data_IF_962693698403
#
_entry.id   IF_962693698403
#
_cell.length_a   1.000
_cell.length_b   1.000
_cell.length_c   1.000
_cell.angle_alpha   90.00
_cell.angle_beta   90.00
_cell.angle_gamma   90.00
#
_symmetry.space_group_name_H-M   'P 1'
#
loop_
_entity.id
_entity.type
_entity.pdbx_description
1 polymer ?
#
# COMPACT_ATOMS: atom_id res chain seq x y z
N UNK A 1 -18.02 -9.66 11.05
CA UNK A 1 -17.31 -9.46 10.04
C UNK A 1 -16.26 -10.99 10.71
N UNK A 2 -15.69 -12.20 9.81
CA UNK A 2 -14.72 -12.78 10.21
C UNK A 2 -13.46 -12.74 10.29
N UNK A 3 -12.97 -11.94 11.56
CA UNK A 3 -11.79 -12.05 11.93
C UNK A 3 -10.62 -13.05 11.40
N UNK A 4 -10.43 -14.07 11.74
CA UNK A 4 -9.56 -15.43 11.20
C UNK A 4 -9.05 -15.63 10.03
N UNK A 5 -9.29 -14.86 8.87
CA UNK A 5 -9.07 -14.75 7.44
C UNK A 5 -7.47 -13.54 8.05
N UNK A 6 -7.45 -12.84 8.68
CA UNK A 6 -6.52 -11.44 8.84
C UNK A 6 -5.82 -11.86 9.65
N UNK A 7 -4.96 -13.68 10.43
CA UNK A 7 -4.01 -13.58 11.13
C UNK A 7 -2.80 -13.10 10.99
N UNK A 8 -2.65 -12.50 10.19
CA UNK A 8 -1.15 -12.46 10.10
C UNK A 8 -0.97 -11.01 9.45
N UNK A 9 -2.11 -10.12 9.82
CA UNK A 9 -1.58 -8.87 9.37
C UNK A 9 -2.56 -7.97 10.50
N UNK A 10 -2.49 -8.45 11.60
CA UNK A 10 -3.54 -8.23 13.05
C UNK A 10 -3.34 -6.68 12.87
N UNK A 11 -1.59 -6.10 12.73
CA UNK A 11 -1.69 -4.66 12.78
C UNK A 11 -2.45 -3.67 12.00
N UNK A 12 -2.40 -4.51 10.48
CA UNK A 12 -3.02 -3.26 9.70
C UNK A 12 -4.43 -3.25 10.00
N UNK A 13 -5.21 -4.56 10.20
CA UNK A 13 -6.57 -4.74 10.36
C UNK A 13 -6.85 -4.12 11.82
N UNK A 14 -5.94 -4.01 12.97
CA UNK A 14 -6.62 -2.69 14.39
C UNK A 14 -6.22 -1.50 13.55
N UNK A 15 -5.22 -1.38 12.85
CA UNK A 15 -5.30 0.10 12.37
C UNK A 15 -6.80 0.68 11.60
N UNK A 16 -7.16 0.04 10.63
CA UNK A 16 -8.16 0.33 10.53
C UNK A 16 -9.12 0.46 10.85
N UNK A 17 -9.60 -0.42 12.34
CA UNK A 17 -10.26 -0.32 12.93
C UNK A 17 -10.25 0.68 13.99
N UNK A 18 -9.33 0.98 14.06
CA UNK A 18 -8.88 2.20 15.27
C UNK A 18 -8.92 3.65 14.75
N UNK A 19 -9.09 3.80 13.44
CA UNK A 19 -8.74 4.89 12.42
C UNK A 19 -9.89 5.20 11.97
N UNK A 20 -11.22 4.21 12.11
CA UNK A 20 -12.20 4.23 11.10
C UNK A 20 -12.08 4.83 9.63
N UNK A 21 -11.25 3.89 9.42
CA UNK A 21 -10.90 4.14 7.73
C UNK A 21 -11.70 3.41 6.79
N UNK A 22 -12.32 3.92 5.84
CA UNK A 22 -12.93 3.46 4.78
C UNK A 22 -12.04 2.73 4.10
N UNK A 23 -11.38 2.28 3.30
CA UNK A 23 -10.31 1.16 2.53
C UNK A 23 -11.30 1.41 1.02
N UNK A 24 -10.21 1.85 0.44
CA UNK A 24 -10.55 2.25 -1.02
C UNK A 24 -10.40 0.13 -2.05
N UNK A 25 -9.95 -0.18 -1.36
CA UNK A 25 -9.76 -1.38 -2.07
C UNK A 25 -9.06 -2.13 -0.58
N UNK A 26 -10.43 -2.94 -0.03
CA UNK A 26 -10.27 -4.09 0.97
C UNK A 26 -9.66 -5.10 0.99
N UNK A 27 -9.27 -5.49 -0.43
CA UNK A 27 -9.10 -6.86 -0.66
C UNK A 27 -7.92 -7.17 -1.03
N UNK A 28 -7.38 -6.24 -0.78
CA UNK A 28 -5.69 -6.02 -0.67
C UNK A 28 -5.17 -5.59 0.80
N UNK A 29 -5.71 -5.58 1.68
CA UNK A 29 -5.64 -5.96 3.06
C UNK A 29 -4.86 -5.96 3.56
N UNK A 30 -4.85 -7.93 3.20
CA UNK A 30 -3.83 -9.01 3.61
C UNK A 30 -2.13 -8.52 2.82
N UNK A 31 -0.84 -9.20 3.23
CA UNK A 31 0.03 -8.91 3.48
C UNK A 31 0.48 -10.26 1.61
N UNK A 32 -0.41 -11.64 1.90
CA UNK A 32 -0.24 -12.14 0.80
C UNK A 32 -0.96 -11.87 -0.73
N UNK A 33 -2.12 -10.82 -0.56
CA UNK A 33 -2.93 -10.35 -1.52
C UNK A 33 -2.24 -8.96 -2.17
N UNK A 34 -0.98 -8.64 -1.63
CA UNK A 34 -0.51 -7.12 -1.60
C UNK A 34 1.47 -8.37 -2.53
N UNK A 35 1.35 -9.13 -1.98
CA UNK A 35 2.77 -9.72 -2.59
C UNK A 35 2.23 -10.47 -3.62
N UNK A 36 1.54 -11.37 -4.00
CA UNK A 36 0.85 -11.22 -5.45
C UNK A 36 1.50 -10.65 -6.53
N UNK A 37 0.41 -9.31 -5.80
CA UNK A 37 0.93 -8.14 -7.06
C UNK A 37 2.31 -8.01 -7.89
N UNK A 38 3.23 -8.14 -6.76
CA UNK A 38 4.24 -7.76 -7.06
C UNK A 38 4.93 -9.21 -7.87
N UNK A 39 4.37 -10.41 -8.45
CA UNK A 39 5.22 -11.76 -9.10
C UNK A 39 5.91 -10.96 -10.61
N UNK A 40 5.58 -10.13 -11.03
CA UNK A 40 5.64 -9.18 -12.18
C UNK A 40 6.44 -8.43 -11.97
N UNK A 41 6.79 -7.94 -10.72
CA UNK A 41 7.72 -6.50 -10.34
C UNK A 41 9.17 -7.00 -10.93
N UNK A 42 9.62 -6.43 -12.02
CA UNK A 42 11.24 -6.54 -12.37
C UNK A 42 12.16 -5.57 -12.17
N UNK A 43 11.32 -4.02 -11.69
CA UNK A 43 12.52 -3.72 -10.90
C UNK A 43 13.04 -3.49 -10.04
N UNK A 44 14.27 -3.06 -10.15
CA UNK A 44 15.30 -2.62 -8.29
C UNK A 44 14.65 -1.64 -7.75
N UNK A 45 14.06 -0.93 -8.20
CA UNK A 45 14.05 0.02 -7.16
C UNK A 45 12.29 0.83 -7.72
N UNK A 46 11.40 1.25 -6.82
CA UNK A 46 12.06 0.98 -5.47
C UNK A 46 11.80 -0.67 -5.06
N UNK A 47 12.37 -0.86 -3.96
CA UNK A 47 12.77 -2.30 -3.63
C UNK A 47 10.99 -2.69 -2.97
N UNK A 48 10.69 -3.55 -3.69
CA UNK A 48 9.48 -4.74 -3.51
C UNK A 48 9.03 -4.38 -2.35
N UNK A 49 9.62 -5.10 -1.03
CA UNK A 49 9.66 -4.82 0.03
C UNK A 49 8.86 -3.95 0.82
N UNK A 50 9.70 -2.69 0.46
CA UNK A 50 9.32 -1.07 0.96
C UNK A 50 7.90 -0.96 0.48
N UNK A 51 7.79 -1.20 -0.76
CA UNK A 51 5.93 -1.17 -1.27
C UNK A 51 5.06 -1.60 -0.78
N UNK A 52 5.12 -2.48 -0.55
CA UNK A 52 4.14 -3.18 0.00
C UNK A 52 4.25 -3.10 1.10
N UNK A 53 5.47 -2.84 2.46
CA UNK A 53 5.15 -2.62 3.36
C UNK A 53 4.58 -1.06 3.74
N UNK A 54 4.51 -0.28 2.51
CA UNK A 54 3.92 0.97 2.90
C UNK A 54 2.68 1.57 2.08
N UNK A 55 1.61 0.12 2.25
CA UNK A 55 0.90 -0.01 1.57
C UNK A 55 0.31 -0.19 0.07
N UNK A 56 1.26 -0.44 -0.75
CA UNK A 56 0.72 -0.35 -2.29
C UNK A 56 0.89 -1.73 -2.73
N UNK A 57 0.16 -1.71 -3.78
CA UNK A 57 0.01 -2.80 -4.45
C UNK A 57 0.32 -2.32 -6.08
N UNK A 58 1.16 -3.32 -6.49
CA UNK A 58 1.46 -3.19 -8.31
C UNK A 58 0.52 -2.91 -9.14
N UNK A 59 0.35 -2.30 -10.01
CA UNK A 59 -0.46 -1.92 -11.20
C UNK A 59 -0.48 -2.54 -12.30
N UNK A 60 0.66 -3.40 -12.59
CA UNK A 60 1.35 -4.28 -13.83
C UNK A 60 2.24 -3.60 -14.72
N UNK A 61 1.98 -2.56 -14.96
CA UNK A 61 2.86 -1.62 -15.76
C UNK A 61 4.10 -0.74 -14.92
N UNK A 62 5.26 -0.81 -15.80
CA UNK A 62 6.42 0.23 -15.60
C UNK A 62 6.70 -0.09 -13.86
N UNK A 63 6.58 1.17 -13.08
CA UNK A 63 6.48 0.90 -11.40
C UNK A 63 5.34 1.65 -11.32
N UNK A 64 4.33 1.30 -11.79
CA UNK A 64 3.08 2.38 -11.30
C UNK A 64 2.40 1.20 -9.79
N UNK A 65 2.48 1.99 -8.81
CA UNK A 65 1.85 1.67 -7.75
C UNK A 65 0.69 2.25 -7.11
N UNK A 66 -0.31 1.51 -6.37
CA UNK A 66 -1.66 2.34 -5.92
C UNK A 66 -1.39 1.95 -4.48
N UNK A 67 -1.73 2.79 -3.71
CA UNK A 67 -2.19 2.47 -2.32
C UNK A 67 -3.21 2.13 -1.91
N UNK A 68 -3.78 1.27 -1.36
CA UNK A 68 -4.97 0.25 -1.17
C UNK A 68 -5.65 1.47 -0.38
N UNK A 69 -5.02 1.73 0.83
CA UNK A 69 -5.88 2.16 1.58
C UNK A 69 -6.51 4.16 0.87
N UNK A 70 -6.16 4.73 0.52
CA UNK A 70 -6.27 5.93 -0.04
C UNK A 70 -6.45 6.05 -1.60
N UNK A 71 -6.01 5.23 -1.88
CA UNK A 71 -6.08 5.16 -3.64
C UNK A 71 -5.12 5.86 -4.39
N UNK A 72 -4.24 6.78 -3.64
CA UNK A 72 -2.97 7.26 -4.70
C UNK A 72 -2.07 6.54 -5.62
N UNK A 73 -1.86 6.69 -6.43
CA UNK A 73 -1.01 6.39 -7.36
C UNK A 73 0.24 6.85 -7.85
N UNK A 74 1.10 5.93 -7.36
CA UNK A 74 2.82 6.75 -7.53
C UNK A 74 3.48 5.84 -9.21
N UNK A 75 3.93 6.72 -9.80
CA UNK A 75 4.84 6.15 -10.89
C UNK A 75 6.13 6.93 -10.73
N UNK A 76 7.12 6.36 -11.55
CA UNK A 76 8.39 7.10 -12.06
C UNK A 76 9.51 7.16 -11.04
N UNK A 77 9.51 6.12 -9.92
CA UNK A 77 10.32 6.09 -9.02
C UNK A 77 12.02 6.29 -9.13
N UNK A 78 12.44 7.38 -8.34
CA UNK A 78 13.77 7.39 -8.09
C UNK A 78 13.96 6.46 -7.29
N UNK A 79 15.74 6.14 -7.94
CA UNK A 79 16.70 5.40 -6.25
C UNK A 79 16.03 6.18 -4.97
N UNK A 80 16.42 7.76 -4.83
CA UNK A 80 16.61 8.24 -3.70
C UNK A 80 15.05 8.36 -3.23
N UNK A 81 14.10 7.73 -3.46
CA UNK A 81 12.86 7.85 -3.33
C UNK A 81 12.38 7.16 -2.08
N UNK A 82 11.04 7.27 -1.12
CA UNK A 82 10.76 7.10 -0.43
C UNK A 82 9.68 6.69 -0.01
N UNK A 83 9.17 5.55 -0.14
CA UNK A 83 7.25 5.20 -0.45
C UNK A 83 6.32 5.26 0.75
N UNK A 84 7.06 5.71 1.69
CA UNK A 84 6.30 6.05 2.77
C UNK A 84 6.05 7.85 2.81
N UNK A 85 7.20 8.14 2.19
CA UNK A 85 7.19 9.65 1.79
C UNK A 85 6.27 10.43 0.96
N UNK A 86 6.83 9.49 -0.02
CA UNK A 86 5.76 9.66 -1.34
C UNK A 86 4.55 9.66 -0.80
N UNK A 87 4.04 8.41 -0.50
CA UNK A 87 2.82 8.50 -0.07
C UNK A 87 2.03 9.05 0.54
N UNK A 88 3.05 9.75 2.10
CA UNK A 88 2.53 11.44 2.56
C UNK A 88 1.87 12.03 2.12
N UNK A 89 3.20 12.66 1.41
CA UNK A 89 2.83 13.96 -0.04
C UNK A 89 1.79 13.99 -0.23
N UNK A 90 1.59 12.87 -1.31
CA UNK A 90 0.99 12.50 -2.61
C UNK A 90 -0.47 12.11 -2.14
N UNK A 91 -0.88 11.81 -0.43
CA UNK A 91 -2.07 11.07 0.15
C UNK A 91 -2.71 12.13 0.75
N UNK A 92 -2.03 13.60 0.86
CA UNK A 92 -3.10 14.80 1.35
C UNK A 92 -3.83 15.69 0.55
N UNK A 93 -5.34 15.72 0.82
CA UNK A 93 -5.56 16.01 1.75
C UNK A 93 -5.10 16.11 3.21
N UNK A 94 -4.39 17.03 3.27
CA UNK A 94 -4.15 17.83 4.97
C UNK A 94 -5.03 18.09 5.34
N UNK A 95 -5.59 17.29 5.95
CA UNK A 95 -7.14 17.88 7.31
C UNK A 95 -6.22 18.74 8.48
N UNK A 96 -5.45 19.65 7.48
CA UNK A 96 -5.62 20.62 9.94
C UNK A 96 -7.12 20.92 10.32
N UNK A 97 -7.20 19.63 11.33
CA UNK A 97 -8.10 20.05 12.28
C UNK A 97 -7.74 20.19 13.25
#
# INVERSE_FOLDING_TARGET
MNLSKYSNDFPNLLYIIRNNRNLKYPEFTTFESRLKTFDLYTLKYPDKFSLYETRFKYLGTRDCTQCFNCGVVLSDWAIVDNPRKERAFHSSKFTFE
#
